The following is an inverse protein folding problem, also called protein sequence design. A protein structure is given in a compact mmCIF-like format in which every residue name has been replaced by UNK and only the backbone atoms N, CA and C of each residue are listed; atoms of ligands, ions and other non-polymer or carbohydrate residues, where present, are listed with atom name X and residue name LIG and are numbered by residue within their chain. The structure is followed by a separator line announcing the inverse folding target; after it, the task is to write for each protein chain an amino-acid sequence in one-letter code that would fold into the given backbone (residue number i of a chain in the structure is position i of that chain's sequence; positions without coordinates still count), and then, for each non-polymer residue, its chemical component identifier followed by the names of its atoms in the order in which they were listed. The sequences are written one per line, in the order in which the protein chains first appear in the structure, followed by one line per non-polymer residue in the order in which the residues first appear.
data_IF_058875272279
#
_entry.id   IF_058875272279
#
_cell.length_a   1.000
_cell.length_b   1.000
_cell.length_c   1.000
_cell.angle_alpha   90.00
_cell.angle_beta   90.00
_cell.angle_gamma   90.00
#
_symmetry.space_group_name_H-M   'P 1'
#
loop_
_entity.id
_entity.type
_entity.pdbx_description
1 polymer ?
#
# COMPACT_ATOMS: atom_id res chain seq x y z
N UNK A 1 -53.44 28.69 37.84
CA UNK A 1 -52.54 27.62 38.08
C UNK A 1 -52.26 26.88 36.40
N UNK A 2 -51.33 27.50 35.75
CA UNK A 2 -51.16 26.68 34.87
C UNK A 2 -49.94 25.94 34.48
N UNK A 3 -49.88 24.55 34.13
CA UNK A 3 -49.62 23.43 33.88
C UNK A 3 -49.05 23.83 32.60
N UNK A 4 -47.50 24.36 31.99
CA UNK A 4 -46.99 24.11 31.49
C UNK A 4 -46.60 22.65 30.78
N UNK A 5 -46.44 21.89 29.74
CA UNK A 5 -46.33 21.00 28.82
C UNK A 5 -45.08 21.34 28.31
N UNK A 6 -43.94 20.68 28.83
CA UNK A 6 -42.47 20.47 28.25
C UNK A 6 -42.43 19.03 27.37
N UNK A 7 -42.62 19.27 25.71
CA UNK A 7 -42.17 17.77 24.79
C UNK A 7 -40.94 18.20 24.90
N UNK A 8 -40.11 17.17 25.47
CA UNK A 8 -39.02 16.62 25.28
C UNK A 8 -38.91 16.22 23.41
N UNK A 9 -38.70 16.94 22.99
CA UNK A 9 -38.12 16.07 21.52
C UNK A 9 -36.40 15.75 21.84
N UNK A 10 -37.06 14.06 21.83
CA UNK A 10 -35.50 13.50 21.38
C UNK A 10 -35.42 13.33 19.94
N UNK A 11 -34.40 13.54 19.52
CA UNK A 11 -33.51 13.52 18.12
C UNK A 11 -33.22 12.34 18.34
N UNK A 12 -33.45 11.19 17.53
CA UNK A 12 -32.99 9.81 17.46
C UNK A 12 -31.91 10.35 16.62
N UNK A 13 -30.29 10.18 16.68
CA UNK A 13 -29.27 10.27 15.80
C UNK A 13 -29.67 9.06 15.21
N UNK A 14 -30.04 9.10 13.87
CA UNK A 14 -29.97 7.63 13.06
C UNK A 14 -28.78 6.96 13.29
N UNK A 15 -28.42 6.06 14.18
CA UNK A 15 -26.63 5.42 14.44
C UNK A 15 -26.64 4.51 12.46
N UNK A 16 -25.63 5.21 12.43
CA UNK A 16 -25.13 4.75 10.75
C UNK A 16 -24.87 3.53 11.33
N UNK A 17 -25.83 2.95 10.55
CA UNK A 17 -25.32 1.20 10.16
C UNK A 17 -24.43 0.63 9.58
N UNK A 18 -23.92 -0.25 10.04
CA UNK A 18 -23.35 -0.86 8.48
C UNK A 18 -24.01 -1.99 8.24
N UNK A 19 -22.82 -1.96 6.31
CA UNK A 19 -23.56 -2.26 5.52
C UNK A 19 -22.75 -3.60 4.93
N UNK A 20 -23.20 -4.78 4.39
CA UNK A 20 -22.54 -5.58 3.87
C UNK A 20 -22.07 -5.13 2.61
N UNK A 21 -20.81 -4.81 1.69
CA UNK A 21 -20.32 -4.70 0.58
C UNK A 21 -19.77 -5.21 -0.25
N UNK A 22 -19.09 -6.47 0.55
CA UNK A 22 -18.48 -7.44 -0.75
C UNK A 22 -19.21 -8.79 -0.32
N UNK A 23 -19.25 -9.58 -1.00
CA UNK A 23 -19.38 -11.45 -0.69
C UNK A 23 -18.35 -12.07 -1.76
N UNK A 24 -17.48 -12.75 -1.31
CA UNK A 24 -16.60 -14.21 -1.36
C UNK A 24 -17.01 -15.41 -0.99
N UNK A 25 -17.09 -16.43 -2.19
CA UNK A 25 -16.76 -17.99 -1.62
C UNK A 25 -15.43 -18.58 -2.05
N UNK A 26 -14.77 -18.73 -1.48
CA UNK A 26 -13.25 -19.59 -1.22
C UNK A 26 -12.92 -20.66 -0.49
N UNK A 27 -12.52 -21.66 -0.75
CA UNK A 27 -11.37 -22.60 0.65
C UNK A 27 -10.18 -21.67 1.03
N UNK A 28 -10.70 -20.92 2.34
CA UNK A 28 -9.94 -20.66 2.82
C UNK A 28 -9.30 -21.04 4.31
N UNK A 29 -9.96 -22.19 4.85
CA UNK A 29 -9.76 -22.87 5.88
C UNK A 29 -9.12 -24.46 5.34
N UNK A 30 -9.05 -24.80 4.51
CA UNK A 30 -8.54 -25.70 3.83
C UNK A 30 -8.99 -27.25 4.18
N UNK A 31 -9.80 -27.12 4.55
CA UNK A 31 -11.01 -28.45 4.36
C UNK A 31 -11.23 -29.38 2.83
N UNK A 32 -11.44 -28.21 1.86
CA UNK A 32 -11.58 -28.84 0.58
C UNK A 32 -12.76 -28.09 0.49
N UNK A 33 -13.04 -27.38 0.84
CA UNK A 33 -14.95 -26.61 0.77
C UNK A 33 -14.42 -25.50 0.85
N UNK A 34 -16.37 -24.49 0.19
CA UNK A 34 -15.99 -23.33 0.27
C UNK A 34 -16.38 -22.53 1.58
N UNK A 35 -15.42 -21.70 2.37
CA UNK A 35 -16.18 -21.05 3.31
C UNK A 35 -16.96 -19.54 2.65
N UNK A 36 -18.05 -18.97 3.05
CA UNK A 36 -18.71 -17.52 3.01
C UNK A 36 -17.75 -16.29 3.58
N UNK A 37 -17.47 -15.70 3.00
CA UNK A 37 -16.75 -14.36 3.62
C UNK A 37 -17.53 -13.32 2.95
N UNK A 38 -18.08 -13.15 3.93
CA UNK A 38 -19.00 -11.06 3.71
C UNK A 38 -17.94 -10.34 4.23
N UNK A 39 -17.93 -9.29 3.89
CA UNK A 39 -17.15 -7.80 4.31
C UNK A 39 -18.07 -7.10 4.37
N UNK A 40 -18.16 -6.16 5.31
CA UNK A 40 -19.10 -5.17 6.26
C UNK A 40 -18.13 -3.83 6.18
N UNK A 41 -18.83 -2.63 6.10
CA UNK A 41 -18.27 -1.56 6.08
C UNK A 41 -19.31 -0.82 6.65
N UNK A 42 -18.64 0.45 7.82
CA UNK A 42 -19.58 1.61 8.65
C UNK A 42 -18.74 2.20 7.70
N UNK A 43 -19.77 3.09 6.82
CA UNK A 43 -19.58 4.59 6.16
C UNK A 43 -18.93 5.17 7.14
N UNK A 44 -18.30 6.65 6.71
CA UNK A 44 -18.22 7.59 7.76
C UNK A 44 -18.75 8.64 8.23
N UNK A 45 -19.87 8.70 7.15
CA UNK A 45 -21.18 9.71 7.37
C UNK A 45 -22.25 9.57 6.33
N UNK A 46 -23.33 8.74 6.39
CA UNK A 46 -24.34 8.53 5.35
C UNK A 46 -23.85 7.88 4.36
N UNK A 47 -23.90 8.36 3.38
CA UNK A 47 -23.56 7.65 2.13
C UNK A 47 -22.22 7.97 1.65
N UNK A 48 -21.43 7.91 2.54
CA UNK A 48 -19.91 8.57 2.16
C UNK A 48 -19.45 7.11 1.40
N UNK A 49 -18.39 7.27 0.36
CA UNK A 49 -17.60 6.05 -0.48
C UNK A 49 -16.38 5.71 0.85
N UNK A 50 -16.36 6.46 1.80
CA UNK A 50 -15.00 5.95 2.78
C UNK A 50 -15.72 5.86 4.09
N UNK A 51 -14.78 4.47 3.91
CA UNK A 51 -15.73 3.56 5.34
C UNK A 51 -14.89 3.82 6.55
N UNK A 52 -15.47 4.10 7.57
CA UNK A 52 -14.62 4.51 8.86
C UNK A 52 -13.99 3.00 9.40
N UNK A 53 -14.87 2.01 9.14
CA UNK A 53 -14.46 0.73 9.74
C UNK A 53 -14.79 -0.56 8.87
N UNK A 54 -13.94 -1.78 8.41
CA UNK A 54 -14.42 -2.53 7.86
C UNK A 54 -13.99 -3.84 7.95
N UNK A 55 -14.94 -4.86 8.11
CA UNK A 55 -14.36 -6.14 8.49
C UNK A 55 -14.75 -7.28 7.66
N UNK A 56 -14.36 -8.30 7.86
CA UNK A 56 -14.91 -9.60 7.30
C UNK A 56 -15.38 -10.69 8.01
N UNK A 57 -16.54 -11.23 8.13
CA UNK A 57 -16.76 -11.96 8.45
C UNK A 57 -17.14 -13.74 7.55
N UNK A 58 -16.66 -14.74 8.44
CA UNK A 58 -16.19 -15.89 7.48
C UNK A 58 -16.73 -16.59 8.26
N UNK A 59 -17.88 -17.50 7.46
CA UNK A 59 -18.28 -18.82 7.93
C UNK A 59 -17.67 -20.04 7.38
N UNK A 60 -17.52 -20.89 8.22
CA UNK A 60 -16.63 -21.72 7.17
C UNK A 60 -17.83 -23.10 7.11
N UNK A 61 -16.79 -23.55 6.38
CA UNK A 61 -18.07 -25.08 5.87
C UNK A 61 -18.52 -26.15 7.01
N UNK A 62 -18.31 -26.00 8.30
CA UNK A 62 -18.80 -26.69 8.97
C UNK A 62 -19.41 -25.69 10.22
N UNK A 63 -19.81 -24.23 9.92
CA UNK A 63 -20.10 -23.19 10.63
C UNK A 63 -19.95 -22.58 11.55
N UNK A 64 -18.51 -23.14 11.62
CA UNK A 64 -17.65 -21.73 12.47
C UNK A 64 -17.50 -20.27 11.91
N UNK A 65 -17.67 -19.18 12.84
CA UNK A 65 -17.76 -17.99 12.74
C UNK A 65 -16.03 -17.50 12.87
N UNK A 66 -16.00 -16.79 12.15
CA UNK A 66 -14.41 -15.98 12.17
C UNK A 66 -14.90 -15.00 12.05
N UNK A 67 -13.55 -13.32 12.30
CA UNK A 67 -13.96 -12.48 12.09
C UNK A 67 -12.68 -11.55 12.04
N UNK A 68 -12.33 -10.81 10.95
CA UNK A 68 -11.34 -10.07 10.61
C UNK A 68 -11.48 -8.25 10.83
N UNK A 69 -11.12 -8.14 11.67
CA UNK A 69 -11.02 -6.18 11.54
C UNK A 69 -10.13 -5.54 10.86
N UNK A 70 -10.08 -4.64 10.24
CA UNK A 70 -9.64 -3.57 9.13
C UNK A 70 -9.56 -2.35 8.86
N UNK A 71 -8.64 -1.90 8.79
CA UNK A 71 -8.82 -0.38 8.87
C UNK A 71 -9.62 0.09 7.69
N UNK A 72 -9.93 1.55 7.84
CA UNK A 72 -11.02 2.12 6.96
C UNK A 72 -10.11 2.18 5.91
N UNK A 73 -10.69 2.95 4.86
CA UNK A 73 -10.61 3.26 3.18
C UNK A 73 -11.77 3.37 2.15
N UNK A 74 -11.02 3.86 1.16
CA UNK A 74 -12.21 3.86 -0.12
C UNK A 74 -11.70 2.60 -0.29
N UNK A 75 -13.14 2.19 -0.59
CA UNK A 75 -12.64 0.71 -2.10
C UNK A 75 -11.73 -0.41 -1.44
N UNK A 76 -12.54 -0.56 -0.47
CA UNK A 76 -12.31 -1.75 0.75
C UNK A 76 -12.49 -3.23 -0.65
N UNK A 77 -11.70 -4.00 -0.55
CA UNK A 77 -11.37 -5.66 -1.41
C UNK A 77 -10.60 -6.35 -0.68
N UNK A 78 -10.87 -7.61 -1.01
CA UNK A 78 -9.92 -8.76 -0.43
C UNK A 78 -9.51 -9.51 -1.98
N UNK A 79 -8.09 -9.92 -2.10
CA UNK A 79 -7.78 -11.10 -2.92
C UNK A 79 -7.32 -11.94 -1.87
N UNK A 80 -7.15 -13.29 -2.85
CA UNK A 80 -7.20 -14.81 -2.52
C UNK A 80 -6.21 -15.31 -3.28
N UNK A 81 -5.02 -15.93 -2.62
CA UNK A 81 -4.08 -16.27 -2.96
C UNK A 81 -3.13 -17.26 -2.00
N UNK A 82 -2.76 -18.36 -2.08
CA UNK A 82 -1.71 -19.02 -1.18
C UNK A 82 -0.37 -18.28 -1.37
N UNK A 83 0.01 -17.13 -0.33
CA UNK A 83 0.99 -16.59 -0.48
C UNK A 83 2.06 -16.83 0.63
N UNK A 84 1.59 -17.88 1.64
CA UNK A 84 2.61 -18.06 2.24
C UNK A 84 3.28 -19.74 2.14
N UNK A 85 2.37 -19.86 0.75
CA UNK A 85 2.59 -21.67 0.46
C UNK A 85 2.38 -22.88 0.86
N UNK A 86 1.68 -22.17 1.59
CA UNK A 86 0.92 -23.74 2.57
C UNK A 86 0.05 -24.39 1.98
N UNK A 87 -0.56 -24.29 0.84
CA UNK A 87 -1.43 -24.77 0.12
C UNK A 87 -3.30 -24.48 0.57
N UNK A 88 -3.00 -23.18 1.41
CA UNK A 88 -4.20 -23.03 1.45
C UNK A 88 -4.54 -21.57 0.95
N UNK A 89 -5.72 -20.59 0.83
CA UNK A 89 -5.35 -19.65 0.25
C UNK A 89 -5.89 -18.21 1.11
N UNK A 90 -4.71 -17.56 1.10
CA UNK A 90 -4.31 -16.27 2.48
C UNK A 90 -5.45 -15.03 1.97
N UNK A 91 -5.29 -14.53 2.59
CA UNK A 91 -7.02 -13.22 2.57
C UNK A 91 -6.04 -12.09 2.95
N UNK A 92 -5.73 -11.06 1.35
CA UNK A 92 -5.21 -9.77 1.41
C UNK A 92 -5.94 -8.76 0.96
N UNK A 93 -6.33 -8.06 2.27
CA UNK A 93 -6.72 -7.11 2.15
C UNK A 93 -6.27 -5.11 1.75
N UNK A 94 -6.81 -5.01 0.88
CA UNK A 94 -6.85 -3.40 0.76
C UNK A 94 -7.88 -2.28 0.81
N UNK A 95 -7.41 -1.10 1.02
CA UNK A 95 -8.44 -0.08 0.83
C UNK A 95 -7.32 0.90 0.60
N UNK A 96 -8.13 2.12 -0.06
CA UNK A 96 -7.09 3.14 -0.48
C UNK A 96 -7.26 4.21 0.52
N UNK A 97 -6.11 5.00 1.14
CA UNK A 97 -6.32 6.01 1.99
C UNK A 97 -7.34 7.18 1.54
N UNK A 98 -7.11 7.49 0.51
CA UNK A 98 -7.81 8.67 -0.03
C UNK A 98 -6.63 10.23 -0.02
N UNK A 99 -5.62 9.53 0.30
CA UNK A 99 -4.48 10.95 0.65
C UNK A 99 -3.99 10.86 -1.01
N UNK A 100 -3.66 12.36 -1.19
CA UNK A 100 -2.56 12.32 -2.30
C UNK A 100 -1.29 11.23 -3.49
N UNK A 101 -1.01 10.74 -2.24
CA UNK A 101 -0.05 9.92 -2.44
C UNK A 101 -0.47 8.47 -2.63
N UNK A 102 -1.59 8.45 -3.52
CA UNK A 102 -2.25 7.15 -3.48
C UNK A 102 -1.80 5.83 -3.03
N UNK A 103 -1.36 5.94 -1.61
CA UNK A 103 -1.44 4.66 -0.39
C UNK A 103 -2.24 4.20 -0.34
N UNK A 104 -2.19 2.68 0.19
CA UNK A 104 -3.62 1.68 0.40
C UNK A 104 -2.94 0.96 1.80
N UNK A 105 -4.06 0.66 2.64
CA UNK A 105 -4.26 0.03 3.80
C UNK A 105 -3.60 -1.23 3.37
N UNK A 106 -3.33 -2.06 3.84
CA UNK A 106 -3.02 -3.71 3.53
C UNK A 106 -2.67 -4.28 5.19
N UNK A 107 -3.38 -5.66 5.13
CA UNK A 107 -3.76 -6.47 5.92
C UNK A 107 -3.24 -8.05 5.32
N UNK A 108 -2.59 -8.79 5.80
CA UNK A 108 -2.50 -10.22 5.13
C UNK A 108 -2.84 -11.03 6.26
N UNK A 109 -3.59 -12.30 6.25
CA UNK A 109 -4.55 -13.23 6.67
C UNK A 109 -4.27 -14.30 6.56
N UNK A 110 -3.93 -15.32 7.23
CA UNK A 110 -4.42 -16.99 6.72
C UNK A 110 -5.34 -17.40 7.70
N UNK A 111 -6.96 -17.64 7.34
CA UNK A 111 -7.40 -18.72 7.92
C UNK A 111 -7.23 -20.32 8.33
N UNK A 112 -6.24 -20.75 8.15
CA UNK A 112 -5.88 -22.22 7.52
C UNK A 112 -6.30 -22.90 8.93
N UNK A 113 -6.96 -24.22 8.79
CA UNK A 113 -7.45 -24.86 10.21
C UNK A 113 -8.53 -23.89 11.18
N UNK A 114 -9.08 -23.22 10.46
CA UNK A 114 -10.35 -22.64 11.06
C UNK A 114 -9.78 -21.40 12.04
N UNK A 115 -8.61 -21.33 12.06
CA UNK A 115 -8.02 -19.91 12.87
C UNK A 115 -7.49 -18.55 12.19
N UNK A 116 -8.09 -17.59 12.60
CA UNK A 116 -7.36 -16.34 11.65
C UNK A 116 -5.47 -16.10 12.65
N UNK A 117 -4.82 -15.87 11.78
CA UNK A 117 -3.22 -15.41 11.78
C UNK A 117 -3.06 -14.49 10.97
N UNK A 118 -2.31 -13.85 11.68
CA UNK A 118 -1.64 -12.47 10.72
C UNK A 118 -0.16 -12.72 10.18
N UNK A 119 -0.23 -12.67 9.14
CA UNK A 119 1.07 -12.62 8.29
C UNK A 119 1.89 -11.53 8.20
N UNK A 120 2.76 -11.05 8.40
CA UNK A 120 3.31 -10.17 8.45
C UNK A 120 3.48 -9.58 6.90
N UNK A 121 3.57 -7.96 6.62
CA UNK A 121 3.96 -7.83 4.96
C UNK A 121 4.91 -7.51 4.66
N UNK A 122 5.69 -7.67 3.72
CA UNK A 122 7.02 -7.46 3.31
C UNK A 122 7.89 -5.94 3.75
N UNK A 123 8.47 -6.14 4.49
CA UNK A 123 9.76 -5.12 4.64
C UNK A 123 9.73 -4.13 3.42
N UNK A 124 9.58 -2.75 3.59
CA UNK A 124 10.33 -1.66 2.52
C UNK A 124 11.76 -2.30 2.33
N UNK A 125 12.44 -2.36 1.67
CA UNK A 125 13.94 -1.82 1.11
C UNK A 125 14.36 -0.66 1.80
N UNK A 126 15.45 -0.61 2.48
CA UNK A 126 15.75 0.37 3.31
C UNK A 126 17.01 1.69 1.88
N UNK A 127 16.27 2.31 1.27
CA UNK A 127 16.67 2.86 -0.18
C UNK A 127 17.08 4.36 0.27
N UNK A 128 18.01 5.03 0.26
CA UNK A 128 18.73 5.84 0.28
C UNK A 128 18.64 6.97 -0.87
N UNK A 129 18.43 8.25 -0.85
CA UNK A 129 18.52 8.96 -2.47
C UNK A 129 18.92 10.53 -2.01
N UNK A 130 19.76 10.87 -2.18
CA UNK A 130 19.88 12.67 -1.75
C UNK A 130 20.13 13.15 -3.63
N UNK A 131 20.32 14.71 -2.91
CA UNK A 131 20.82 16.13 -3.76
C UNK A 131 22.37 15.80 -4.18
N UNK A 132 23.04 15.61 -5.16
CA UNK A 132 24.25 16.20 -5.34
C UNK A 132 24.86 17.38 -6.52
N UNK A 133 25.72 18.02 -6.11
CA UNK A 133 26.24 19.38 -6.94
C UNK A 133 25.25 19.04 -8.63
N UNK A 134 25.73 19.86 -9.55
CA UNK A 134 25.05 19.77 -10.70
C UNK A 134 23.80 19.70 -11.42
N UNK A 135 22.74 19.55 -10.19
CA UNK A 135 21.40 19.37 -10.62
C UNK A 135 21.93 18.01 -11.00
N UNK A 136 22.18 17.00 -9.79
CA UNK A 136 22.31 15.55 -10.10
C UNK A 136 21.57 14.82 -8.94
N UNK A 137 21.33 13.94 -9.01
CA UNK A 137 20.43 12.97 -7.85
C UNK A 137 21.39 11.64 -8.09
N UNK A 138 21.17 11.23 -6.48
CA UNK A 138 22.09 9.73 -6.09
C UNK A 138 21.50 9.02 -5.45
N UNK A 139 20.42 7.71 -5.89
CA UNK A 139 19.87 6.71 -5.76
C UNK A 139 19.97 5.41 -5.29
N UNK A 140 20.37 4.85 -4.37
CA UNK A 140 20.96 3.79 -4.10
C UNK A 140 20.01 2.68 -3.14
N UNK A 141 20.09 1.34 -4.09
CA UNK A 141 18.67 0.53 -3.56
C UNK A 141 19.51 -0.58 -2.96
N UNK A 142 19.20 -1.13 -2.02
CA UNK A 142 19.68 -2.49 -1.88
C UNK A 142 19.27 -3.48 -2.77
N UNK A 143 20.35 -4.63 -3.00
CA UNK A 143 20.30 -5.09 -4.13
C UNK A 143 20.60 -4.67 -5.88
N UNK A 144 20.59 -3.65 -5.89
CA UNK A 144 21.39 -2.87 -6.79
C UNK A 144 22.53 -2.78 -7.25
N UNK A 145 23.37 -3.29 -8.23
CA UNK A 145 24.64 -3.29 -8.18
C UNK A 145 25.04 -2.46 -8.05
N UNK A 146 25.29 -1.41 -8.75
CA UNK A 146 25.22 0.26 -8.82
C UNK A 146 24.70 0.95 -8.62
N UNK A 147 24.24 2.58 -7.39
CA UNK A 147 23.58 3.06 -7.49
C UNK A 147 23.39 3.83 -9.01
N UNK A 148 21.86 4.57 -8.79
CA UNK A 148 22.00 5.35 -9.87
C UNK A 148 21.46 6.67 -9.57
N UNK A 149 22.03 7.30 -11.00
CA UNK A 149 22.55 8.71 -11.11
C UNK A 149 21.45 9.24 -12.01
N UNK A 150 20.44 10.03 -11.31
CA UNK A 150 19.68 11.16 -12.19
C UNK A 150 20.70 12.36 -12.68
N UNK A 151 20.66 12.83 -14.19
CA UNK A 151 20.21 14.20 -14.31
C UNK A 151 19.15 15.03 -14.42
N UNK A 152 19.54 15.80 -13.20
CA UNK A 152 18.07 16.62 -13.25
C UNK A 152 18.27 18.12 -13.59
N UNK A 153 19.19 18.49 -14.99
CA UNK A 153 19.42 19.57 -15.40
C UNK A 153 17.81 20.16 -16.39
N UNK A 154 17.43 19.12 -16.47
CA UNK A 154 15.90 19.74 -17.24
C UNK A 154 14.53 20.52 -16.43
N UNK A 155 15.04 20.06 -14.95
CA UNK A 155 14.40 20.70 -13.55
C UNK A 155 15.10 22.00 -12.60
N UNK A 156 16.11 22.31 -12.73
CA UNK A 156 16.83 23.40 -12.41
C UNK A 156 16.28 24.92 -12.36
N UNK A 157 15.28 24.78 -13.58
CA UNK A 157 14.64 26.71 -13.05
C UNK A 157 13.60 25.97 -11.95
N UNK A 158 13.00 24.93 -11.57
CA UNK A 158 12.38 24.98 -10.27
C UNK A 158 12.80 24.76 -9.32
N UNK A 159 14.22 23.95 -8.91
CA UNK A 159 15.06 23.78 -8.04
C UNK A 159 15.67 24.59 -7.85
N UNK A 160 15.86 25.89 -8.36
CA UNK A 160 16.61 27.38 -8.38
C UNK A 160 15.66 28.47 -7.99
N UNK A 161 14.44 27.93 -8.55
CA UNK A 161 13.14 28.91 -8.00
C UNK A 161 12.87 28.59 -6.09
N UNK A 162 12.96 27.68 -6.11
CA UNK A 162 12.79 27.12 -4.40
C UNK A 162 13.90 27.03 -3.90
N UNK A 163 15.36 27.29 -4.02
CA UNK A 163 16.21 27.60 -3.30
C UNK A 163 17.06 26.21 -3.04
N UNK A 164 16.83 25.21 -3.93
CA UNK A 164 17.79 23.83 -3.34
C UNK A 164 18.99 24.03 -4.01
N UNK A 165 19.04 24.77 -4.94
CA UNK A 165 19.66 25.31 -6.03
C UNK A 165 20.54 26.80 -6.31
N UNK A 166 22.18 26.80 -6.25
CA UNK A 166 22.21 27.99 -6.91
C UNK A 166 22.62 27.67 -8.32
N UNK A 167 22.48 28.91 -9.09
CA UNK A 167 23.00 29.18 -10.30
C UNK A 167 23.76 28.48 -11.17
N UNK A 168 24.71 28.73 -10.43
CA UNK A 168 25.93 28.05 -11.08
C UNK A 168 25.98 26.55 -10.65
N UNK A 169 24.72 25.80 -9.85
CA UNK A 169 24.63 24.13 -9.66
C UNK A 169 25.10 24.40 -8.27
N UNK A 170 25.78 24.67 -7.42
CA UNK A 170 25.79 24.49 -6.35
C UNK A 170 24.80 23.89 -5.49
N UNK A 171 24.39 23.24 -4.82
CA UNK A 171 23.08 22.43 -3.76
C UNK A 171 23.50 23.57 -2.59
N UNK A 172 22.42 24.54 -2.10
CA UNK A 172 22.53 25.30 -1.17
C UNK A 172 22.97 24.24 0.58
N UNK A 173 22.23 23.16 1.08
CA UNK A 173 22.17 22.44 1.46
C UNK A 173 22.44 20.87 1.71
N UNK A 174 22.63 19.88 2.53
CA UNK A 174 22.97 18.51 1.68
C UNK A 174 21.15 18.70 2.02
N UNK A 175 20.38 17.57 1.08
CA UNK A 175 19.05 17.75 0.79
C UNK A 175 19.07 16.23 0.25
N UNK A 176 18.16 15.53 1.28
CA UNK A 176 17.90 14.35 0.76
C UNK A 176 16.42 13.70 0.20
N UNK A 177 16.56 12.59 -1.02
CA UNK A 177 15.41 12.80 -1.98
C UNK A 177 14.32 12.22 -0.39
N UNK A 178 12.87 12.46 -1.67
CA UNK A 178 11.53 11.91 -1.09
C UNK A 178 11.54 10.49 -1.29
N UNK A 179 11.28 9.81 -0.25
CA UNK A 179 11.54 8.40 -0.19
C UNK A 179 10.27 8.04 -0.12
N UNK A 180 8.83 7.19 -0.39
CA UNK A 180 7.51 7.07 0.55
C UNK A 180 7.74 5.91 0.40
N UNK A 181 6.79 5.28 1.75
CA UNK A 181 6.30 4.26 1.78
C UNK A 181 5.61 3.36 0.53
N UNK A 182 6.02 1.97 -0.06
CA UNK A 182 5.12 1.42 -0.32
C UNK A 182 3.42 1.58 -0.49
N UNK A 183 3.53 2.29 -1.78
CA UNK A 183 1.93 2.90 -2.32
C UNK A 183 0.87 1.89 -2.20
N UNK A 184 0.88 0.42 -2.75
CA UNK A 184 0.59 -0.71 -3.13
C UNK A 184 1.16 -1.63 -3.44
N UNK A 185 0.28 -3.25 -3.30
CA UNK A 185 0.73 -4.51 -3.68
C UNK A 185 -0.04 -5.02 -4.69
N UNK A 186 0.62 -6.16 -5.66
CA UNK A 186 -0.22 -6.62 -6.61
C UNK A 186 0.26 -8.05 -5.99
N UNK A 187 -0.77 -9.24 -6.48
CA UNK A 187 -0.47 -10.53 -6.06
C UNK A 187 -0.08 -10.98 -7.47
N UNK A 188 1.51 -11.42 -7.70
CA UNK A 188 1.78 -11.75 -8.56
C UNK A 188 2.40 -13.00 -8.96
N UNK A 189 2.35 -13.89 -10.20
CA UNK A 189 3.45 -14.83 -9.96
C UNK A 189 4.77 -14.66 -10.08
N UNK A 190 5.42 -15.43 -9.69
CA UNK A 190 6.98 -15.00 -9.28
C UNK A 190 7.46 -15.56 -10.43
N UNK A 191 8.35 -15.22 -10.99
CA UNK A 191 9.35 -16.04 -12.02
C UNK A 191 10.09 -17.25 -11.91
N UNK A 192 10.07 -18.23 -11.91
CA UNK A 192 11.53 -19.58 -11.49
C UNK A 192 10.58 -20.09 -9.92
N UNK A 193 9.69 -19.08 -9.46
CA UNK A 193 9.11 -19.94 -8.20
C UNK A 193 7.57 -20.62 -8.47
N UNK A 194 7.22 -21.67 -8.20
CA UNK A 194 5.69 -22.07 -7.59
C UNK A 194 5.19 -20.82 -7.09
N UNK A 195 3.74 -21.00 -6.74
CA UNK A 195 2.94 -20.60 -6.50
C UNK A 195 2.94 -18.52 -6.90
N UNK A 196 2.53 -17.84 -5.76
CA UNK A 196 2.72 -16.37 -5.91
C UNK A 196 3.34 -15.59 -5.40
N UNK A 197 3.47 -14.42 -4.96
CA UNK A 197 4.38 -13.61 -4.31
C UNK A 197 3.64 -12.01 -4.31
N UNK A 198 4.15 -11.29 -3.82
CA UNK A 198 3.50 -9.65 -4.09
C UNK A 198 4.54 -8.98 -4.44
N UNK A 199 4.02 -7.92 -4.84
CA UNK A 199 4.80 -6.93 -6.18
C UNK A 199 4.65 -5.71 -5.51
N UNK A 200 5.60 -4.45 -4.66
CA UNK A 200 4.86 -3.29 -4.68
C UNK A 200 5.89 -2.28 -5.40
N UNK A 201 5.23 -1.28 -5.02
CA UNK A 201 5.11 -0.14 -5.95
C UNK A 201 5.54 1.03 -5.08
N UNK A 202 6.88 1.50 -4.98
CA UNK A 202 7.37 2.41 -3.99
C UNK A 202 8.02 3.89 -4.73
N UNK A 203 7.40 4.99 -4.97
CA UNK A 203 7.47 6.29 -5.53
C UNK A 203 9.01 6.92 -5.16
N UNK A 204 10.18 7.92 -5.70
CA UNK A 204 10.58 8.64 -5.39
C UNK A 204 10.65 9.71 -5.71
N UNK A 205 10.63 10.67 -5.00
CA UNK A 205 10.23 11.73 -5.73
C UNK A 205 11.41 13.15 -5.25
N UNK A 206 12.07 14.48 -6.08
CA UNK A 206 12.56 15.26 -5.62
C UNK A 206 12.84 15.99 -4.41
N UNK A 207 12.40 17.45 -4.93
CA UNK A 207 12.05 18.30 -4.18
C UNK A 207 10.97 18.76 -3.14
N UNK A 208 9.67 17.67 -3.83
CA UNK A 208 8.46 17.93 -3.20
C UNK A 208 7.65 16.62 -3.80
N UNK A 209 6.71 16.40 -3.33
CA UNK A 209 5.90 14.78 -3.36
C UNK A 209 5.57 14.61 -4.99
N UNK A 210 5.54 15.79 -5.67
CA UNK A 210 4.64 15.96 -6.98
C UNK A 210 5.64 15.77 -8.28
N UNK A 211 6.87 16.22 -7.39
CA UNK A 211 8.46 15.91 -8.00
C UNK A 211 8.85 14.84 -8.67
N UNK A 212 7.78 13.62 -9.29
CA UNK A 212 8.46 12.52 -9.11
C UNK A 212 9.55 12.12 -9.44
N UNK A 213 10.17 11.40 -9.48
CA UNK A 213 11.81 10.46 -10.37
C UNK A 213 11.79 9.22 -10.86
N UNK A 214 10.83 8.61 -10.17
CA UNK A 214 10.72 7.30 -10.78
C UNK A 214 9.96 6.38 -9.46
N UNK A 215 10.06 5.06 -9.61
CA UNK A 215 9.14 3.94 -8.81
C UNK A 215 10.02 3.02 -9.02
N UNK A 216 10.31 2.48 -8.01
CA UNK A 216 11.20 1.35 -7.75
C UNK A 216 10.00 -0.25 -7.51
N UNK A 217 9.92 -0.76 -8.41
CA UNK A 217 9.60 -2.10 -7.94
C UNK A 217 10.21 -3.19 -7.42
N UNK A 218 9.31 -3.30 -6.33
CA UNK A 218 10.54 -4.97 -5.93
C UNK A 218 9.18 -6.19 -5.81
N UNK A 219 9.68 -7.24 -6.18
CA UNK A 219 9.36 -8.79 -6.10
C UNK A 219 9.47 -9.23 -4.64
N UNK A 220 8.80 -9.39 -3.69
CA UNK A 220 8.82 -10.29 -3.19
C UNK A 220 8.22 -11.70 -2.76
N UNK A 221 9.00 -12.67 -2.29
CA UNK A 221 8.74 -14.25 -2.30
C UNK A 221 8.98 -14.69 -1.05
N UNK A 222 7.40 -15.37 -0.12
CA UNK A 222 7.34 -15.81 0.60
C UNK A 222 8.30 -17.08 1.01
N UNK A 223 9.25 -17.29 2.13
CA UNK A 223 10.02 -18.31 2.25
C UNK A 223 10.92 -18.77 3.50
N UNK A 224 10.32 -19.67 4.44
CA UNK A 224 11.05 -19.83 5.70
C UNK A 224 10.33 -19.27 6.97
N UNK A 225 9.31 -18.41 6.32
CA UNK A 225 8.62 -17.82 7.59
C UNK A 225 8.91 -16.27 7.34
N UNK A 226 9.30 -15.56 6.12
CA UNK A 226 9.99 -14.44 5.69
C UNK A 226 9.69 -13.85 4.30
N UNK A 227 9.63 -12.39 4.22
CA UNK A 227 9.33 -12.11 2.53
C UNK A 227 10.86 -11.90 2.23
N UNK A 228 11.45 -12.51 1.22
CA UNK A 228 12.43 -11.94 0.61
C UNK A 228 12.68 -11.51 -0.52
N UNK A 229 13.16 -10.34 -1.16
CA UNK A 229 12.96 -9.66 -2.11
C UNK A 229 13.68 -10.43 -3.19
N UNK A 230 12.86 -10.82 -4.47
CA UNK A 230 13.56 -11.78 -5.26
C UNK A 230 13.74 -11.03 -7.06
N UNK A 231 13.07 -9.88 -7.51
CA UNK A 231 13.08 -8.60 -8.13
C UNK A 231 13.46 -7.37 -7.74
N UNK A 232 14.64 -6.72 -7.86
CA UNK A 232 14.11 -5.62 -7.78
C UNK A 232 14.62 -4.58 -9.06
N UNK A 233 13.42 -3.17 -9.58
CA UNK A 233 13.49 -2.53 -10.77
C UNK A 233 13.44 -1.22 -10.35
N UNK A 234 14.06 -0.40 -11.22
CA UNK A 234 13.88 0.82 -11.54
C UNK A 234 13.31 1.21 -12.25
N UNK A 235 12.00 2.14 -12.21
CA UNK A 235 11.52 2.92 -13.60
C UNK A 235 11.30 4.46 -13.69
N UNK A 236 12.72 4.91 -14.05
CA UNK A 236 13.32 6.51 -13.75
C UNK A 236 11.48 7.15 -14.77
N UNK A 237 11.15 8.40 -14.69
CA UNK A 237 10.19 9.19 -15.36
C UNK A 237 11.31 9.87 -16.50
N UNK A 238 12.32 9.72 -16.22
CA UNK A 238 12.71 10.16 -18.08
C UNK A 238 13.92 9.35 -17.84
N UNK A 239 14.37 9.11 -19.34
CA UNK A 239 15.40 8.37 -20.03
C UNK A 239 16.67 8.46 -19.63
N UNK A 240 17.43 8.50 -19.08
CA UNK A 240 18.98 8.63 -18.29
C UNK A 240 19.52 9.22 -19.71
N UNK A 241 19.37 10.20 -20.34
CA UNK A 241 20.03 10.71 -21.33
C UNK A 241 21.88 10.85 -20.89
N UNK A 242 22.46 10.55 -21.13
CA UNK A 242 24.22 10.51 -21.01
C UNK A 242 24.10 12.14 -21.03
N UNK A 243 24.86 12.58 -20.08
CA UNK A 243 24.99 14.18 -20.45
C UNK A 243 26.69 14.02 -21.36
N UNK A 244 26.50 14.38 -22.46
CA UNK A 244 27.65 14.63 -23.42
C UNK A 244 28.20 15.91 -22.78
N UNK A 245 29.46 15.56 -22.42
CA UNK A 245 30.24 16.22 -21.91
C UNK A 245 29.94 18.00 -22.54
N UNK A 246 30.07 18.64 -22.31
CA UNK A 246 29.78 20.37 -22.87
C UNK A 246 31.54 20.58 -22.45
#
# INVERSE_FOLDING_TARGET
MFVGLFTFSFTTSAAEQSKAILEYKYDVTGDGKLDEIMVYGLPFKGDSPYYEKVWAEITTSEGKKLKIDYEGGYEPKLDFADLNHDGVKDILYSSATGGSGGLYNYALHTAKGGEIKEIPLPTPLAIQGQFDQDFVAVIEIPGLEKPIILDLWNRRKDYISIGLYQKNGQLNEPTELMIDPIAFFEVIKIEGKDGYGLKGYRQISGAYHADQLGIVETEWYYENGEWQPVHIEWKGTEKSETRKKR
#
